data_IF_940213036050
#
_entry.id   IF_940213036050
#
_cell.length_a   1.000
_cell.length_b   1.000
_cell.length_c   1.000
_cell.angle_alpha   90.00
_cell.angle_beta   90.00
_cell.angle_gamma   90.00
#
_symmetry.space_group_name_H-M   'P 1'
#
loop_
_entity.id
_entity.type
_entity.pdbx_description
1 polymer ?
#
# COMPACT_ATOMS: atom_id res chain seq x y z
N UNK A 1 -14.11 -8.98 -17.86
CA UNK A 1 -14.50 -9.38 -16.53
C UNK A 1 -13.10 -10.56 -15.89
N UNK A 2 -12.47 -10.35 -14.96
CA UNK A 2 -11.13 -10.97 -14.08
C UNK A 2 -11.89 -12.67 -13.88
N UNK A 3 -10.96 -13.84 -14.27
CA UNK A 3 -11.39 -15.23 -13.72
C UNK A 3 -11.66 -15.20 -12.52
N UNK A 4 -12.66 -15.66 -11.92
CA UNK A 4 -12.96 -15.99 -10.26
C UNK A 4 -11.55 -17.70 -10.29
N UNK A 5 -11.06 -17.20 -9.07
CA UNK A 5 -10.11 -18.62 -8.60
C UNK A 5 -10.93 -19.02 -7.36
N UNK A 6 -10.75 -20.23 -7.07
CA UNK A 6 -11.25 -20.68 -5.54
C UNK A 6 -10.21 -20.68 -4.66
N UNK A 7 -10.38 -20.41 -3.74
CA UNK A 7 -9.51 -19.91 -3.18
C UNK A 7 -9.86 -20.82 -1.38
N UNK A 8 -8.92 -21.91 -0.57
CA UNK A 8 -9.10 -22.02 0.30
C UNK A 8 -8.93 -21.67 1.39
N UNK A 9 -9.77 -20.93 2.06
CA UNK A 9 -9.32 -20.20 3.63
C UNK A 9 -10.33 -20.52 5.00
N UNK A 10 -9.95 -20.44 6.21
CA UNK A 10 -10.38 -20.68 7.35
C UNK A 10 -11.37 -19.12 7.83
N UNK A 11 -12.48 -19.08 7.39
CA UNK A 11 -13.26 -17.71 8.50
C UNK A 11 -14.10 -18.02 9.50
N UNK A 12 -13.17 -17.02 10.55
CA UNK A 12 -13.98 -17.06 11.74
C UNK A 12 -15.81 -17.37 12.09
N UNK A 13 -16.29 -17.96 12.96
CA UNK A 13 -17.77 -18.52 12.76
C UNK A 13 -18.48 -17.22 12.68
N UNK A 14 -18.34 -16.13 13.97
CA UNK A 14 -19.05 -14.93 14.03
C UNK A 14 -18.86 -14.36 12.84
N UNK A 15 -17.68 -14.10 11.73
CA UNK A 15 -17.68 -13.29 10.68
C UNK A 15 -18.44 -13.91 9.70
N UNK A 16 -18.63 -15.50 9.95
CA UNK A 16 -19.29 -16.14 9.06
C UNK A 16 -20.57 -16.07 9.07
N UNK A 17 -21.71 -15.77 10.64
CA UNK A 17 -22.52 -15.86 10.60
C UNK A 17 -22.89 -14.21 10.69
N UNK A 18 -22.41 -12.99 10.48
CA UNK A 18 -22.43 -11.90 10.59
C UNK A 18 -22.57 -12.02 8.66
N UNK A 19 -21.76 -12.58 8.02
CA UNK A 19 -21.60 -12.41 6.34
C UNK A 19 -23.08 -13.13 6.22
N UNK A 20 -23.76 -14.35 6.65
CA UNK A 20 -24.57 -14.78 6.39
C UNK A 20 -26.06 -14.24 6.28
N UNK A 21 -26.14 -13.17 7.90
CA UNK A 21 -27.01 -12.21 7.90
C UNK A 21 -27.04 -10.93 7.11
N UNK A 22 -25.63 -10.40 6.81
CA UNK A 22 -25.82 -9.19 6.30
C UNK A 22 -25.98 -8.99 4.77
N UNK A 23 -25.77 -10.38 4.05
CA UNK A 23 -25.03 -10.19 2.79
C UNK A 23 -26.36 -11.37 2.22
N UNK A 24 -27.18 -11.04 0.90
CA UNK A 24 -27.99 -11.83 0.54
C UNK A 24 -27.04 -12.57 0.18
N UNK A 25 -27.86 -13.90 -0.33
CA UNK A 25 -27.08 -15.39 -1.11
C UNK A 25 -26.70 -15.09 -2.77
N UNK A 26 -25.38 -15.28 -3.23
CA UNK A 26 -25.00 -15.16 -4.05
C UNK A 26 -24.20 -13.81 -4.52
N UNK A 27 -24.12 -12.69 -3.64
CA UNK A 27 -23.50 -11.23 -3.82
C UNK A 27 -21.85 -11.97 -2.52
N UNK A 28 -22.02 -13.08 -1.94
CA UNK A 28 -21.18 -13.05 -0.76
C UNK A 28 -19.41 -12.71 -1.54
N UNK A 29 -19.63 -13.98 -2.92
CA UNK A 29 -18.34 -13.59 -2.83
C UNK A 29 -17.88 -11.86 -3.85
N UNK A 30 -18.90 -11.31 -3.83
CA UNK A 30 -18.45 -10.08 -4.76
C UNK A 30 -18.27 -9.40 -3.67
N UNK A 31 -19.12 -9.22 -2.34
CA UNK A 31 -18.29 -8.54 -1.48
C UNK A 31 -17.03 -8.75 -0.28
N UNK A 32 -16.93 -9.99 -0.38
CA UNK A 32 -15.47 -10.78 -0.13
C UNK A 32 -14.48 -10.02 -0.78
N UNK A 33 -15.07 -10.26 -2.24
CA UNK A 33 -13.22 -10.28 -3.43
C UNK A 33 -13.39 -8.23 -3.12
N UNK A 34 -14.51 -7.42 -2.95
CA UNK A 34 -14.42 -6.24 -2.22
C UNK A 34 -13.62 -5.81 -1.18
N UNK A 35 -14.02 -6.43 -0.28
CA UNK A 35 -13.38 -6.38 1.20
C UNK A 35 -11.63 -6.47 0.45
N UNK A 36 -11.49 -7.33 0.27
CA UNK A 36 -10.19 -8.07 0.46
C UNK A 36 -9.65 -7.00 -0.69
N UNK A 37 -10.02 -6.27 -1.64
CA UNK A 37 -9.41 -5.31 -2.93
C UNK A 37 -9.22 -3.87 -1.73
N UNK A 38 -9.93 -3.74 -0.60
CA UNK A 38 -9.61 -2.44 -0.28
C UNK A 38 -8.40 -3.02 0.72
N UNK A 39 -8.76 -4.22 1.58
CA UNK A 39 -7.56 -4.70 2.53
C UNK A 39 -6.22 -4.64 2.20
N UNK A 40 -6.07 -5.13 0.66
CA UNK A 40 -5.04 -4.96 0.21
C UNK A 40 -4.36 -4.26 -0.43
N UNK A 41 -5.13 -2.82 -1.02
CA UNK A 41 -4.84 -1.70 -1.20
C UNK A 41 -4.34 -1.08 0.06
N UNK A 42 -5.13 -1.41 1.63
CA UNK A 42 -4.51 -0.60 2.49
C UNK A 42 -2.80 -1.09 2.67
N UNK A 43 -2.84 -2.50 3.06
CA UNK A 43 -1.32 -3.09 2.91
C UNK A 43 -0.45 -2.31 1.73
N UNK A 44 -0.84 -2.37 1.07
CA UNK A 44 0.10 -1.88 -0.06
C UNK A 44 0.38 -0.57 0.11
N UNK A 45 -0.49 0.48 0.00
CA UNK A 45 -0.01 1.85 1.07
C UNK A 45 0.71 1.62 1.86
N UNK A 46 0.52 1.02 3.89
CA UNK A 46 1.32 0.68 4.16
C UNK A 46 2.61 0.45 4.19
N UNK A 47 3.24 -0.72 3.31
CA UNK A 47 4.13 -1.04 2.69
C UNK A 47 5.25 0.14 2.11
N UNK A 48 4.33 0.97 1.32
CA UNK A 48 5.03 2.09 0.86
C UNK A 48 5.61 3.39 1.20
N UNK A 49 4.70 3.50 2.55
CA UNK A 49 4.88 4.47 3.51
C UNK A 49 6.08 4.38 4.61
N UNK A 50 5.71 2.86 4.92
CA UNK A 50 7.16 2.15 5.65
C UNK A 50 8.75 2.14 4.63
N UNK A 51 7.98 1.86 3.63
CA UNK A 51 9.34 1.78 2.68
C UNK A 51 10.05 3.43 2.59
N UNK A 52 8.79 4.36 2.70
CA UNK A 52 9.32 5.77 2.18
C UNK A 52 9.65 6.32 3.09
N UNK A 53 9.42 5.85 4.86
CA UNK A 53 9.64 6.22 5.85
C UNK A 53 11.22 6.17 6.32
N UNK A 54 11.72 4.61 5.81
CA UNK A 54 12.81 4.08 5.59
C UNK A 54 13.90 4.80 4.84
N UNK A 55 13.41 5.17 3.56
CA UNK A 55 14.62 5.98 2.37
C UNK A 55 15.03 7.56 3.50
N UNK A 56 13.57 8.06 3.70
CA UNK A 56 13.76 9.64 4.65
C UNK A 56 15.00 9.80 5.74
N UNK A 57 14.79 8.13 6.25
CA UNK A 57 15.58 8.31 7.58
C UNK A 57 16.76 7.91 7.10
N UNK A 58 17.79 7.22 6.12
CA UNK A 58 18.58 6.88 5.46
C UNK A 58 19.11 8.16 4.85
N UNK A 59 18.09 8.90 4.19
CA UNK A 59 19.19 10.19 3.52
C UNK A 59 19.39 11.01 3.99
N UNK A 60 20.66 11.70 3.54
CA UNK A 60 21.17 12.79 4.33
C UNK A 60 20.32 14.02 3.88
N UNK A 61 19.93 14.86 5.51
CA UNK A 61 18.72 15.97 5.03
C UNK A 61 20.28 16.92 4.42
N UNK A 62 19.79 17.35 3.01
CA UNK A 62 20.52 18.18 2.40
C UNK A 62 19.42 19.48 2.21
N UNK A 63 19.51 20.29 2.62
CA UNK A 63 18.86 21.26 2.78
C UNK A 63 18.77 22.26 1.06
N UNK A 64 17.52 22.50 0.51
CA UNK A 64 18.09 23.30 -0.89
C UNK A 64 19.04 24.23 -1.00
N UNK A 65 19.30 25.15 -0.13
CA UNK A 65 20.04 25.84 -0.09
C UNK A 65 21.39 24.98 -0.08
N UNK A 66 22.07 23.93 0.50
CA UNK A 66 23.61 23.15 0.31
C UNK A 66 23.65 22.34 -0.90
N UNK A 67 21.99 21.77 -1.59
CA UNK A 67 21.97 21.53 -3.02
C UNK A 67 22.61 22.60 -3.64
N UNK A 68 21.75 23.99 -3.77
CA UNK A 68 22.45 25.13 -4.60
C UNK A 68 24.11 24.96 -4.38
N UNK A 69 24.58 25.54 -3.35
CA UNK A 69 25.55 25.65 -2.70
C UNK A 69 27.01 24.49 -3.25
N UNK A 70 26.56 23.34 -3.55
CA UNK A 70 27.41 22.38 -3.88
C UNK A 70 27.17 22.32 -5.25
N UNK A 71 26.04 22.59 -6.24
CA UNK A 71 26.13 22.18 -7.61
C UNK A 71 27.11 23.84 -7.91
N UNK A 72 26.76 25.00 -7.22
CA UNK A 72 27.66 26.25 -7.89
C UNK A 72 28.91 25.92 -7.30
N UNK A 73 29.38 24.99 -6.70
CA UNK A 73 31.15 24.73 -6.50
C UNK A 73 31.48 23.81 -7.38
N UNK A 74 30.60 23.03 -8.01
CA UNK A 74 30.72 21.60 -8.92
C UNK A 74 31.18 22.53 -9.94
N UNK A 75 30.21 23.36 -10.56
CA UNK A 75 30.23 24.56 -12.20
C UNK A 75 31.56 25.26 -12.07
N UNK A 76 32.00 25.49 -11.00
CA UNK A 76 32.59 26.50 -10.75
C UNK A 76 34.44 25.58 -11.04
N UNK A 77 34.27 24.44 -10.85
CA UNK A 77 35.51 23.64 -10.72
C UNK A 77 35.80 23.06 -12.49
N UNK A 78 35.10 23.39 -13.33
CA UNK A 78 34.84 22.59 -14.32
C UNK A 78 35.15 24.05 -15.77
N UNK A 79 35.45 24.99 -14.64
CA UNK A 79 36.16 26.33 -15.86
C UNK A 79 37.56 26.71 -15.34
#
# INVERSE_FOLDING_TARGET
MGLLKKLNFFVEEDIRKELDELVPAGQKSKIINEALRKELLRIRRKKVTEKLALLKSKGLKVSQKEIVKLLKRDRNRKT
#
